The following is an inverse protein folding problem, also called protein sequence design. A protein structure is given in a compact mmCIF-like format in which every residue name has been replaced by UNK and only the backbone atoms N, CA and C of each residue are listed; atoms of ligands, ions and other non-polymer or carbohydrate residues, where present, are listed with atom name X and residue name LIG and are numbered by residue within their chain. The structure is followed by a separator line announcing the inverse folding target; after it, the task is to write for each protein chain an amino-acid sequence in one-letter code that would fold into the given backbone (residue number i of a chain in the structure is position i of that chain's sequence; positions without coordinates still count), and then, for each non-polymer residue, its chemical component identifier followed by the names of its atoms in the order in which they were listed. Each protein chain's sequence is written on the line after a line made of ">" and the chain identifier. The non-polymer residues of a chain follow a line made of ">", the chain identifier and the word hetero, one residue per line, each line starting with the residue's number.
data_IF_602455632139
#
_entry.id   IF_602455632139
#
_cell.length_a   1.000
_cell.length_b   1.000
_cell.length_c   1.000
_cell.angle_alpha   90.00
_cell.angle_beta   90.00
_cell.angle_gamma   90.00
#
_symmetry.space_group_name_H-M   'P 1'
#
loop_
_entity.id
_entity.type
_entity.pdbx_description
1 polymer ?
#
# COMPACT_ATOMS: atom_id res chain seq x y z
N UNK A 1 -19.85 -19.49 -8.16
CA UNK A 1 -18.58 -19.89 -7.91
C UNK A 1 -17.98 -19.09 -7.47
N UNK A 2 -17.33 -19.80 -6.54
CA UNK A 2 -16.66 -18.32 -5.33
C UNK A 2 -15.56 -17.95 -5.99
N UNK A 3 -15.37 -16.73 -5.58
CA UNK A 3 -14.26 -15.94 -6.55
C UNK A 3 -13.46 -16.22 -5.37
N UNK A 4 -12.25 -16.79 -5.73
CA UNK A 4 -10.70 -16.65 -4.99
C UNK A 4 -10.55 -15.54 -4.80
N UNK A 5 -10.92 -14.41 -4.78
CA UNK A 5 -10.27 -12.91 -4.97
C UNK A 5 -10.00 -12.31 -3.84
N UNK A 6 -8.68 -11.31 -3.59
CA UNK A 6 -8.46 -11.22 -2.00
C UNK A 6 -8.99 -9.78 -2.26
N UNK A 7 -10.13 -9.23 -1.79
CA UNK A 7 -10.12 -7.48 -1.81
C UNK A 7 -9.09 -7.04 -0.74
N UNK A 8 -8.27 -5.89 -1.26
CA UNK A 8 -7.39 -5.32 -0.50
C UNK A 8 -7.48 -3.70 -0.14
N UNK A 9 -7.67 -3.38 1.21
CA UNK A 9 -7.26 -1.98 1.61
C UNK A 9 -6.45 -1.68 2.04
N UNK A 10 -5.37 -0.53 1.70
CA UNK A 10 -4.80 -0.12 2.21
C UNK A 10 -4.76 1.05 2.97
N UNK A 11 -4.11 1.35 4.27
CA UNK A 11 -4.25 2.82 4.44
C UNK A 11 -2.39 2.99 4.87
N UNK A 12 -2.56 4.16 4.53
CA UNK A 12 -1.34 5.04 4.75
C UNK A 12 -1.09 6.43 5.62
N UNK A 13 -0.37 6.21 6.16
CA UNK A 13 -0.06 7.14 7.17
C UNK A 13 1.28 7.82 7.13
N UNK A 14 1.76 8.64 6.26
CA UNK A 14 2.80 9.06 6.30
C UNK A 14 3.21 10.12 6.31
N UNK A 15 4.12 10.93 6.93
CA UNK A 15 4.70 12.15 6.66
C UNK A 15 5.89 12.26 6.15
N UNK A 16 6.19 13.76 5.55
CA UNK A 16 7.25 13.99 4.82
C UNK A 16 7.54 13.70 3.04
N UNK A 17 6.10 13.03 2.69
CA UNK A 17 6.02 12.99 1.17
C UNK A 17 6.12 14.16 0.67
N UNK A 18 7.50 13.72 -0.69
CA UNK A 18 8.12 15.01 -0.96
C UNK A 18 6.88 14.83 -2.51
N UNK A 19 6.74 13.48 -3.15
CA UNK A 19 6.16 13.93 -4.30
C UNK A 19 5.03 12.79 -4.69
N UNK A 20 3.86 13.33 -4.17
CA UNK A 20 2.70 12.69 -3.80
C UNK A 20 2.15 12.33 -5.37
N UNK A 21 2.50 13.00 -5.96
CA UNK A 21 1.96 12.40 -7.22
C UNK A 21 2.87 11.45 -8.00
N UNK A 22 3.93 11.53 -7.87
CA UNK A 22 4.99 9.94 -8.37
C UNK A 22 4.86 9.13 -7.69
N UNK A 23 4.43 8.87 -6.20
CA UNK A 23 4.00 7.98 -4.99
C UNK A 23 2.99 7.27 -5.68
N UNK A 24 1.57 8.27 -5.66
CA UNK A 24 0.53 7.74 -6.36
C UNK A 24 0.14 6.93 -7.90
N UNK A 25 1.14 7.80 -8.66
CA UNK A 25 1.57 7.26 -10.04
C UNK A 25 1.79 5.51 -10.14
N UNK A 26 3.08 5.53 -8.62
CA UNK A 26 3.70 4.02 -8.65
C UNK A 26 2.76 3.19 -8.22
N UNK A 27 1.72 3.63 -7.26
CA UNK A 27 0.92 2.80 -6.61
C UNK A 27 -0.35 2.25 -8.08
N UNK A 28 -0.68 3.33 -8.40
CA UNK A 28 -1.66 3.05 -9.39
C UNK A 28 -1.18 2.33 -10.34
N UNK A 29 -0.14 2.64 -11.01
CA UNK A 29 0.66 1.60 -11.74
C UNK A 29 0.42 0.02 -11.16
N UNK A 30 0.57 0.28 -10.12
CA UNK A 30 0.49 -1.58 -9.42
C UNK A 30 -0.75 -2.56 -9.10
N UNK A 31 -1.66 -1.64 -9.03
CA UNK A 31 -2.70 -1.92 -9.09
C UNK A 31 -3.70 -1.13 -8.05
N UNK A 32 -3.67 -0.20 -7.34
CA UNK A 32 -4.25 0.12 -6.24
C UNK A 32 -4.52 1.58 -6.18
N UNK A 33 -5.81 1.68 -6.16
CA UNK A 33 -6.75 3.07 -6.72
C UNK A 33 -7.03 3.59 -5.88
N UNK A 34 -6.88 4.91 -5.38
CA UNK A 34 -7.22 6.04 -4.50
C UNK A 34 -8.58 6.07 -4.09
N UNK A 35 -8.72 5.85 -3.08
CA UNK A 35 -10.12 6.24 -2.64
C UNK A 35 -10.43 7.78 -2.75
N UNK A 36 -11.74 8.05 -3.88
CA UNK A 36 -11.95 8.95 -3.83
C UNK A 36 -12.25 10.06 -2.46
N UNK A 37 -12.09 11.30 -2.11
CA UNK A 37 -12.60 11.62 -1.12
C UNK A 37 -11.56 11.26 0.32
N UNK A 38 -10.73 10.54 0.06
CA UNK A 38 -10.22 10.05 0.99
C UNK A 38 -8.30 10.04 0.67
N UNK A 39 -7.74 10.64 1.84
CA UNK A 39 -6.27 10.88 1.67
C UNK A 39 -5.34 9.70 2.27
N UNK A 40 -4.85 8.65 0.85
CA UNK A 40 -3.92 7.87 0.96
C UNK A 40 -4.53 6.34 1.58
N UNK A 41 -6.03 6.89 0.68
CA UNK A 41 -6.08 5.08 0.98
C UNK A 41 -6.49 4.81 -0.05
N UNK A 42 -6.19 3.88 -0.21
CA UNK A 42 -6.18 3.03 -1.31
C UNK A 42 -6.72 1.20 -1.79
N UNK A 43 -7.13 0.97 -2.30
CA UNK A 43 -7.70 -0.43 -3.05
C UNK A 43 -7.39 -1.30 -3.99
N UNK A 44 -7.43 -2.92 -4.02
CA UNK A 44 -7.27 -3.18 -4.80
C UNK A 44 -7.51 -4.43 -5.09
N UNK A 45 -7.05 -5.57 -5.66
CA UNK A 45 -7.79 -6.54 -5.69
C UNK A 45 -6.83 -7.87 -5.58
N UNK A 46 -6.74 -9.32 -5.52
CA UNK A 46 -5.64 -10.09 -5.72
C UNK A 46 -6.12 -11.48 -5.77
N UNK A 47 -5.48 -11.83 -6.72
CA UNK A 47 -6.39 -13.77 -7.41
C UNK A 47 -4.89 -14.67 -6.74
N UNK A 48 -4.35 -14.15 -5.83
CA UNK A 48 -3.22 -15.21 -5.53
C UNK A 48 -3.16 -15.02 -3.96
N UNK A 49 -2.35 -15.61 -3.24
CA UNK A 49 -2.32 -15.92 -1.84
C UNK A 49 -2.27 -15.13 -0.66
N UNK A 50 -2.98 -15.34 -0.04
CA UNK A 50 -2.90 -14.12 1.31
C UNK A 50 -1.11 -13.89 1.79
N UNK A 51 -0.32 -14.67 1.30
CA UNK A 51 1.06 -14.82 1.66
C UNK A 51 1.65 -13.75 0.55
N UNK A 52 1.43 -13.95 -0.60
CA UNK A 52 1.77 -12.95 -1.66
C UNK A 52 1.33 -12.02 -1.96
N UNK A 53 -0.20 -11.84 -1.35
CA UNK A 53 -0.37 -10.65 -1.25
C UNK A 53 -0.05 -9.95 -0.33
N UNK A 54 0.17 -10.31 0.93
CA UNK A 54 1.05 -9.41 1.30
C UNK A 54 2.15 -8.64 1.06
N UNK A 55 3.27 -9.72 1.14
CA UNK A 55 4.31 -9.39 0.39
C UNK A 55 4.33 -8.58 -0.70
N UNK A 56 3.27 -8.40 -1.52
CA UNK A 56 3.31 -7.57 -2.66
C UNK A 56 2.88 -6.08 -2.21
N UNK A 57 1.98 -5.86 -1.53
CA UNK A 57 1.57 -4.82 -1.15
C UNK A 57 2.40 -4.17 -0.09
N UNK A 58 3.39 -4.25 0.47
CA UNK A 58 4.87 -4.10 1.52
C UNK A 58 5.80 -3.61 0.30
N UNK A 59 5.79 -4.68 -0.56
CA UNK A 59 6.74 -4.26 -1.60
C UNK A 59 6.65 -2.74 -2.30
N UNK A 60 5.49 -2.87 -2.99
CA UNK A 60 4.69 -1.70 -3.80
C UNK A 60 5.15 -0.60 -2.94
N UNK A 61 4.63 -0.38 -1.73
CA UNK A 61 4.44 0.64 -1.07
C UNK A 61 5.71 1.46 -0.51
N UNK A 62 6.61 0.15 -0.25
CA UNK A 62 7.79 0.69 0.13
C UNK A 62 8.62 1.51 -1.09
N UNK A 63 8.21 0.80 -2.19
CA UNK A 63 8.91 0.83 -3.15
C UNK A 63 8.73 2.80 -3.78
N UNK A 64 7.51 2.68 -3.22
CA UNK A 64 6.91 3.99 -3.95
C UNK A 64 7.25 4.71 -2.94
N UNK A 65 7.78 4.57 -1.93
CA UNK A 65 7.72 5.67 -0.73
C UNK A 65 9.20 6.68 -1.05
N UNK A 66 10.08 5.06 -1.18
CA UNK A 66 11.55 5.73 -1.53
C UNK A 66 11.37 6.28 -2.57
N UNK A 67 11.21 6.44 -4.02
CA UNK A 67 11.30 7.20 -4.57
C UNK A 67 10.54 8.33 -4.68
N UNK A 68 9.56 8.55 -3.94
CA UNK A 68 8.73 9.66 -3.87
C UNK A 68 9.38 10.62 -2.98
N UNK A 69 10.37 10.04 -1.50
CA UNK A 69 10.99 10.87 -1.01
C UNK A 69 9.76 11.05 0.14
N UNK A 70 9.95 10.56 1.89
CA UNK A 70 9.35 10.53 2.61
C UNK A 70 10.57 10.70 4.28
N UNK A 71 9.51 10.93 5.17
CA UNK A 71 10.61 11.23 6.22
C UNK A 71 10.08 9.71 7.36
N UNK A 72 8.78 9.03 7.20
CA UNK A 72 8.08 7.93 7.80
C UNK A 72 6.73 7.82 7.65
N UNK A 73 6.69 6.28 7.50
CA UNK A 73 5.36 6.15 7.38
C UNK A 73 4.83 4.20 8.21
N UNK A 74 3.74 5.05 8.41
CA UNK A 74 2.52 3.73 8.82
C UNK A 74 2.18 3.38 7.86
N UNK A 75 2.18 1.64 7.51
CA UNK A 75 1.09 1.00 6.77
C UNK A 75 0.31 -0.05 7.06
N UNK A 76 -1.31 0.29 7.12
CA UNK A 76 -2.13 -1.13 7.61
C UNK A 76 -3.03 -1.36 6.25
N UNK A 77 -3.29 -2.49 6.53
CA UNK A 77 -3.97 -3.38 5.03
C UNK A 77 -4.72 -3.99 5.72
N UNK A 78 -5.94 -4.30 4.91
CA UNK A 78 -7.25 -5.26 5.47
C UNK A 78 -7.07 -6.21 4.24
N UNK A 79 -7.52 -7.66 4.43
CA UNK A 79 -7.18 -8.49 2.92
C UNK A 79 -8.47 -8.92 3.66
N UNK A 80 -9.32 -8.66 2.74
CA UNK A 80 -11.13 -9.54 2.53
C UNK A 80 -11.63 -8.55 4.11
N UNK A 81 -11.13 -7.37 4.61
CA UNK A 81 -11.98 -6.72 5.92
C UNK A 81 -10.99 -7.43 7.14
N UNK A 82 -10.29 -8.27 7.34
CA UNK A 82 -9.49 -8.83 8.04
C UNK A 82 -7.90 -7.66 8.07
N UNK A 83 -7.96 -7.23 9.41
CA UNK A 83 -6.78 -6.72 9.56
C UNK A 83 -5.63 -7.16 10.01
N UNK A 84 -4.07 -6.27 9.75
CA UNK A 84 -3.18 -6.84 9.81
C UNK A 84 -2.37 -5.97 10.48
N UNK A 85 -1.55 -6.47 11.37
CA UNK A 85 -0.60 -5.34 12.03
C UNK A 85 -0.04 -4.41 11.13
N UNK A 86 0.14 -3.25 11.69
CA UNK A 86 0.67 -2.47 10.76
C UNK A 86 2.49 -2.29 10.74
N UNK A 87 3.11 -1.89 9.85
CA UNK A 87 4.19 -2.09 9.26
C UNK A 87 4.77 -0.66 9.10
N UNK A 88 6.50 -0.33 9.94
CA UNK A 88 6.51 0.84 9.92
C UNK A 88 7.79 1.07 9.14
N UNK A 89 7.42 2.50 8.40
CA UNK A 89 9.47 2.40 7.39
C UNK A 89 9.65 3.97 7.72
N UNK A 90 10.88 4.05 7.73
CA UNK A 90 11.36 5.66 7.55
C UNK A 90 12.47 5.28 6.27
N UNK A 91 13.00 7.06 6.08
CA UNK A 91 13.48 6.89 5.52
C UNK A 91 15.21 6.27 4.98
N UNK A 92 15.49 5.68 6.44
CA UNK A 92 16.62 4.64 6.59
C UNK A 92 15.84 3.49 6.32
N UNK A 93 14.94 3.24 5.69
CA UNK A 93 14.55 1.06 5.65
C UNK A 93 15.35 1.24 4.29
N UNK A 94 15.91 -0.01 4.39
CA UNK A 94 16.50 -0.21 2.72
C UNK A 94 15.80 -1.47 2.84
N UNK A 95 15.55 -1.65 2.04
CA UNK A 95 15.33 -3.37 1.51
C UNK A 95 15.24 -4.20 2.51
#
# INVERSE_FOLDING_TARGET
>A
MADNGIEVLVLLDVSGLEDVEKFEKHVKKEGFIAVEGEKHVYTGHSTTTTFSTKAYILEVFKKGLQKSGFLEANLIFLLNETPYPAYYYDKTTND
#
